data_IF_046507292661
#
_entry.id   IF_046507292661
#
_cell.length_a   1.000
_cell.length_b   1.000
_cell.length_c   1.000
_cell.angle_alpha   90.00
_cell.angle_beta   90.00
_cell.angle_gamma   90.00
#
_symmetry.space_group_name_H-M   'P 1'
#
loop_
_entity.id
_entity.type
_entity.pdbx_description
1 polymer ?
#
# COMPACT_ATOMS: atom_id res chain seq x y z
N UNK A 1 -10.27 38.66 -32.57
CA UNK A 1 -10.37 37.19 -32.62
C UNK A 1 -10.12 36.72 -31.88
N UNK A 2 -10.74 36.23 -30.83
CA UNK A 2 -10.43 35.78 -29.37
C UNK A 2 -9.67 34.44 -29.64
N UNK A 3 -8.97 34.15 -28.82
CA UNK A 3 -8.31 32.82 -29.53
C UNK A 3 -8.70 31.91 -28.57
N UNK A 4 -9.83 30.91 -29.65
CA UNK A 4 -10.56 29.39 -29.28
C UNK A 4 -9.68 28.61 -28.13
N UNK A 5 -9.80 28.72 -27.36
CA UNK A 5 -8.93 27.77 -25.86
C UNK A 5 -8.99 26.36 -27.00
N UNK A 6 -7.72 25.99 -27.26
CA UNK A 6 -7.67 24.83 -27.90
C UNK A 6 -7.68 23.79 -26.44
N UNK A 7 -9.08 23.04 -26.86
CA UNK A 7 -9.24 21.95 -25.74
C UNK A 7 -8.21 20.96 -25.80
N UNK A 8 -7.37 20.52 -25.54
CA UNK A 8 -5.82 19.54 -25.25
C UNK A 8 -7.06 18.50 -24.97
N UNK A 9 -7.20 17.51 -25.72
CA UNK A 9 -7.78 15.79 -25.60
C UNK A 9 -6.61 15.37 -24.45
N UNK A 10 -8.00 14.65 -23.88
CA UNK A 10 -6.89 13.56 -22.80
C UNK A 10 -6.34 12.85 -23.06
N UNK A 11 -4.61 12.43 -22.83
CA UNK A 11 -3.94 11.72 -23.15
C UNK A 11 -4.38 10.61 -23.22
N UNK A 12 -4.78 9.10 -23.96
CA UNK A 12 -4.61 8.11 -23.76
C UNK A 12 -3.68 6.91 -23.51
N UNK A 13 -2.04 7.58 -23.82
CA UNK A 13 -1.35 6.88 -22.89
C UNK A 13 -0.29 7.98 -22.27
N UNK A 14 0.11 7.34 -20.85
CA UNK A 14 0.62 7.72 -19.94
C UNK A 14 2.34 8.47 -20.52
N UNK A 15 1.78 10.35 -20.98
CA UNK A 15 2.93 11.00 -20.91
C UNK A 15 3.16 12.23 -19.89
N UNK A 16 4.00 12.37 -19.29
CA UNK A 16 4.24 13.07 -17.75
C UNK A 16 3.94 14.49 -18.25
N UNK A 17 4.19 14.63 -19.56
CA UNK A 17 4.68 16.37 -19.66
C UNK A 17 3.29 16.45 -20.53
N UNK A 18 2.51 15.66 -21.63
CA UNK A 18 1.29 15.96 -21.84
C UNK A 18 0.02 16.04 -20.72
N UNK A 19 0.25 15.20 -19.79
CA UNK A 19 -0.83 15.04 -18.91
C UNK A 19 -0.60 16.04 -17.75
N UNK A 20 0.39 16.42 -17.98
CA UNK A 20 0.42 17.98 -16.68
C UNK A 20 0.07 19.17 -17.45
N UNK A 21 0.13 18.98 -18.74
CA UNK A 21 -0.11 20.17 -19.83
C UNK A 21 -1.72 19.84 -19.82
N UNK A 22 -2.47 18.58 -19.90
CA UNK A 22 -3.79 18.70 -20.07
C UNK A 22 -4.37 19.02 -18.56
N UNK A 23 -4.02 18.88 -17.16
CA UNK A 23 -4.43 18.85 -16.16
C UNK A 23 -4.33 20.25 -15.82
N UNK A 24 -3.21 21.12 -15.94
CA UNK A 24 -3.17 22.35 -16.10
C UNK A 24 -4.57 23.18 -16.57
N UNK A 25 -4.65 22.49 -18.06
CA UNK A 25 -5.69 23.22 -18.70
C UNK A 25 -7.04 22.94 -18.08
N UNK A 26 -7.50 21.75 -18.24
CA UNK A 26 -8.85 21.27 -17.98
C UNK A 26 -9.28 21.08 -16.01
N UNK A 27 -8.15 21.44 -14.97
CA UNK A 27 -8.25 21.52 -13.96
C UNK A 27 -7.95 23.03 -13.55
N UNK A 28 -8.34 24.00 -13.67
CA UNK A 28 -7.74 25.34 -14.01
C UNK A 28 -7.19 25.56 -12.33
N UNK A 29 -7.93 25.02 -11.09
CA UNK A 29 -7.63 25.29 -9.49
C UNK A 29 -6.32 24.70 -9.50
N UNK A 30 -5.84 23.49 -10.32
CA UNK A 30 -4.51 22.92 -10.01
C UNK A 30 -3.35 23.05 -10.29
N UNK A 31 -3.53 24.69 -11.29
CA UNK A 31 -2.10 25.15 -12.36
C UNK A 31 -1.08 25.49 -11.31
N UNK A 32 0.10 24.48 -11.92
CA UNK A 32 1.44 24.66 -12.04
C UNK A 32 1.31 23.20 -10.86
N UNK A 33 0.47 21.89 -11.33
CA UNK A 33 0.44 21.09 -10.24
C UNK A 33 1.52 20.00 -9.96
N UNK A 34 2.96 20.55 -10.49
CA UNK A 34 4.19 19.48 -9.95
C UNK A 34 4.35 20.38 -8.77
N UNK A 35 4.79 21.88 -8.95
CA UNK A 35 4.87 22.39 -7.43
C UNK A 35 3.97 22.10 -6.47
N UNK A 36 3.19 22.34 -6.43
CA UNK A 36 1.83 22.62 -5.38
C UNK A 36 1.98 20.31 -5.39
N UNK A 37 2.37 19.71 -5.96
CA UNK A 37 2.20 18.61 -5.09
C UNK A 37 3.90 18.18 -4.43
N UNK A 38 4.52 18.57 -4.91
CA UNK A 38 6.43 18.67 -3.94
C UNK A 38 5.53 19.48 -2.62
N UNK A 39 4.99 20.14 -2.90
CA UNK A 39 4.23 21.15 -1.20
C UNK A 39 3.59 20.26 -0.59
N UNK A 40 2.54 19.65 -1.16
CA UNK A 40 1.59 18.84 -0.56
C UNK A 40 2.69 17.80 -0.02
N UNK A 41 3.58 17.16 -0.82
CA UNK A 41 4.15 16.19 -0.10
C UNK A 41 5.28 16.28 0.73
N UNK A 42 5.93 17.65 0.83
CA UNK A 42 6.41 18.04 1.80
C UNK A 42 5.56 18.82 2.96
N UNK A 43 4.61 18.88 3.13
CA UNK A 43 3.07 19.14 4.53
C UNK A 43 2.88 17.74 4.78
N UNK A 44 2.88 16.76 4.15
CA UNK A 44 2.66 15.61 4.71
C UNK A 44 3.42 15.33 5.09
N UNK A 45 4.86 15.01 4.90
CA UNK A 45 6.21 14.73 5.58
C UNK A 45 6.44 15.39 7.01
N UNK A 46 6.12 16.87 6.79
CA UNK A 46 6.58 17.43 8.48
C UNK A 46 5.19 17.08 9.84
N UNK A 47 3.90 16.79 8.80
CA UNK A 47 2.89 17.14 9.55
C UNK A 47 2.34 15.34 10.62
N UNK A 48 3.23 14.29 9.88
CA UNK A 48 2.34 13.08 9.47
C UNK A 48 3.47 12.28 10.89
N UNK A 49 4.64 13.42 11.43
CA UNK A 49 5.19 12.49 12.63
C UNK A 49 4.75 11.91 13.77
N UNK A 50 3.29 12.80 14.66
CA UNK A 50 3.01 12.28 15.73
C UNK A 50 2.05 10.46 15.03
N UNK A 51 1.37 10.87 14.14
CA UNK A 51 0.47 9.59 13.16
C UNK A 51 1.32 7.97 13.05
N UNK A 52 2.58 8.62 12.44
CA UNK A 52 3.39 7.73 12.52
C UNK A 52 4.06 6.79 13.85
N UNK A 53 4.38 7.90 14.61
CA UNK A 53 4.81 7.23 15.88
C UNK A 53 3.73 6.28 16.60
N UNK A 54 2.22 7.20 16.44
CA UNK A 54 1.06 6.16 17.14
C UNK A 54 1.26 4.97 16.22
N UNK A 55 1.09 4.86 14.75
CA UNK A 55 1.09 3.58 13.77
C UNK A 55 2.27 2.67 14.70
N UNK A 56 3.07 3.32 14.41
CA UNK A 56 4.25 2.82 15.25
C UNK A 56 4.31 1.75 15.97
N UNK A 57 3.64 2.61 17.12
CA UNK A 57 3.10 1.44 18.81
C UNK A 57 2.28 0.70 18.49
N UNK A 58 0.71 1.22 17.86
CA UNK A 58 0.33 0.27 17.09
C UNK A 58 0.62 -1.28 16.70
N UNK A 59 0.94 -1.18 15.38
CA UNK A 59 1.50 -2.33 14.98
C UNK A 59 2.70 -3.24 15.76
N UNK A 60 3.36 -2.29 16.75
CA UNK A 60 3.81 -3.33 17.47
C UNK A 60 3.48 -4.16 18.51
N UNK A 61 2.07 -3.32 19.34
CA UNK A 61 1.14 -4.14 20.35
C UNK A 61 0.69 -4.70 19.18
N UNK A 62 0.24 -5.16 18.47
CA UNK A 62 -0.43 -5.56 17.19
C UNK A 62 0.47 -7.35 17.34
N UNK A 63 2.00 -6.81 16.48
CA UNK A 63 2.57 -7.68 16.45
C UNK A 63 3.21 -8.73 17.64
N UNK A 64 3.22 -8.14 18.57
CA UNK A 64 3.61 -8.81 19.92
C UNK A 64 2.52 -9.45 20.63
N UNK A 65 1.00 -9.28 20.48
CA UNK A 65 -0.31 -10.12 20.39
C UNK A 65 -0.32 -11.35 18.91
N UNK A 66 0.16 -11.04 18.14
CA UNK A 66 -0.53 -11.79 16.94
C UNK A 66 0.86 -13.17 17.34
N UNK A 67 1.79 -12.67 17.63
CA UNK A 67 3.09 -13.49 17.49
C UNK A 67 3.03 -14.92 18.49
N UNK A 68 1.99 -13.98 19.46
CA UNK A 68 1.76 -15.15 20.82
C UNK A 68 0.83 -15.63 20.29
N UNK A 69 -0.74 -14.99 19.63
CA UNK A 69 -1.58 -16.19 19.13
C UNK A 69 -0.75 -17.37 17.96
N UNK A 70 0.30 -16.72 17.24
CA UNK A 70 0.79 -17.94 16.34
C UNK A 70 1.46 -19.24 16.75
N UNK A 71 1.97 -18.38 17.92
CA UNK A 71 2.99 -19.48 18.82
C UNK A 71 1.87 -20.74 19.32
N UNK A 72 1.01 -20.43 19.80
CA UNK A 72 -0.27 -21.43 19.76
C UNK A 72 -1.30 -22.12 18.91
N UNK A 73 -1.24 -21.43 18.01
CA UNK A 73 -1.87 -21.74 17.05
C UNK A 73 -1.49 -22.40 15.96
N UNK A 74 -0.40 -22.51 15.62
CA UNK A 74 0.56 -23.23 14.82
C UNK A 74 1.49 -23.98 15.44
N UNK A 75 1.76 -24.04 16.65
CA UNK A 75 2.06 -25.57 17.56
C UNK A 75 4.08 -25.31 17.42
N UNK A 76 4.63 -24.30 16.95
CA UNK A 76 6.05 -23.83 16.69
C UNK A 76 6.38 -23.78 15.58
N UNK A 77 6.03 -24.94 14.42
CA UNK A 77 6.19 -25.15 13.14
C UNK A 77 6.60 -23.97 12.10
N UNK A 78 5.78 -22.52 12.57
CA UNK A 78 6.28 -21.95 11.66
C UNK A 78 6.71 -20.24 12.64
N UNK A 79 7.63 -20.80 13.03
CA UNK A 79 8.07 -19.83 14.25
C UNK A 79 9.22 -18.90 12.99
N UNK A 80 8.53 -17.61 12.79
CA UNK A 80 8.82 -16.23 12.06
C UNK A 80 8.42 -15.34 13.32
N UNK A 81 9.52 -14.08 12.96
CA UNK A 81 9.50 -12.74 13.54
C UNK A 81 8.22 -12.02 12.35
N UNK A 82 7.42 -11.18 13.07
CA UNK A 82 6.53 -10.34 12.09
C UNK A 82 7.87 -9.00 11.74
N UNK A 83 8.09 -8.50 10.71
CA UNK A 83 9.05 -7.32 10.67
C UNK A 83 8.31 -6.45 10.79
N UNK A 84 8.09 -5.70 11.35
CA UNK A 84 7.63 -4.14 11.34
C UNK A 84 8.70 -3.37 11.02
N UNK A 85 8.63 -2.13 9.86
CA UNK A 85 9.69 -1.15 9.44
C UNK A 85 9.30 0.23 10.68
N UNK A 86 9.03 0.01 12.23
CA UNK A 86 9.30 1.32 12.84
C UNK A 86 10.67 1.88 12.97
N UNK A 87 11.45 1.36 12.61
CA UNK A 87 12.77 2.18 12.30
C UNK A 87 12.94 3.00 11.05
N UNK A 88 11.58 2.67 9.98
CA UNK A 88 11.57 3.58 8.75
C UNK A 88 10.37 5.28 9.42
N UNK A 89 10.14 5.04 10.21
CA UNK A 89 8.90 6.27 11.07
C UNK A 89 9.60 7.46 11.03
N UNK A 90 11.04 6.99 11.90
CA UNK A 90 11.63 8.41 12.29
C UNK A 90 12.23 9.76 11.38
N UNK A 91 11.95 10.85 11.11
CA UNK A 91 12.57 11.65 10.44
C UNK A 91 14.13 12.39 10.13
N UNK A 92 14.88 11.24 10.57
CA UNK A 92 16.19 11.73 11.02
C UNK A 92 16.95 11.96 9.33
N UNK A 93 17.61 13.40 9.28
CA UNK A 93 18.00 13.52 8.11
C UNK A 93 18.34 12.50 6.93
N UNK A 94 19.47 11.40 7.86
CA UNK A 94 19.80 10.41 7.05
C UNK A 94 19.25 9.33 7.08
N UNK A 95 17.54 9.07 7.24
CA UNK A 95 16.49 8.11 7.59
C UNK A 95 15.98 8.16 5.88
N UNK A 96 16.76 7.19 4.66
CA UNK A 96 15.95 7.14 3.27
C UNK A 96 15.25 6.49 3.66
N UNK A 97 14.59 5.83 4.53
CA UNK A 97 13.47 4.93 4.71
C UNK A 97 12.49 5.90 4.88
N UNK A 98 12.21 6.81 5.50
CA UNK A 98 11.34 8.05 6.02
C UNK A 98 10.83 8.64 4.76
N UNK A 99 11.41 8.78 3.64
CA UNK A 99 11.67 9.73 2.79
C UNK A 99 10.27 8.19 1.33
N UNK A 100 10.87 7.30 1.34
CA UNK A 100 9.87 5.62 1.35
C UNK A 100 9.01 5.42 1.19
N UNK A 101 8.41 6.03 2.75
CA UNK A 101 7.15 6.11 2.31
C UNK A 101 6.13 6.93 2.34
N UNK A 102 6.37 7.79 1.50
CA UNK A 102 5.74 9.26 0.93
C UNK A 102 5.87 8.89 -0.83
N UNK A 103 4.57 8.36 -1.27
CA UNK A 103 4.55 8.27 -2.77
C UNK A 103 5.56 9.10 -3.43
N UNK A 104 6.01 9.24 -4.30
CA UNK A 104 6.91 10.59 -5.49
C UNK A 104 5.48 10.92 -6.19
N UNK A 105 6.12 12.34 -6.65
CA UNK A 105 5.30 12.94 -7.35
C UNK A 105 5.15 12.60 -8.77
N UNK A 106 5.88 12.25 -9.35
CA UNK A 106 5.48 10.97 -10.47
C UNK A 106 4.57 10.05 -10.48
N UNK A 107 4.66 9.32 -9.47
CA UNK A 107 3.96 8.17 -9.25
C UNK A 107 2.25 8.70 -8.94
N UNK A 108 2.28 9.86 -8.37
CA UNK A 108 0.87 10.85 -7.71
C UNK A 108 0.51 11.17 -9.10
N UNK A 109 1.18 11.76 -10.26
CA UNK A 109 0.75 12.39 -11.00
C UNK A 109 -0.03 11.37 -12.07
N UNK A 110 1.24 9.96 -11.97
CA UNK A 110 0.53 8.54 -13.33
C UNK A 110 -1.02 7.91 -12.75
N UNK A 111 -0.94 7.86 -11.16
CA UNK A 111 -1.99 7.66 -10.15
C UNK A 111 -3.38 8.23 -10.78
N UNK A 112 -3.06 9.98 -10.59
CA UNK A 112 -4.22 10.69 -10.86
C UNK A 112 -4.63 10.46 -12.53
N UNK A 113 -3.35 10.56 -13.74
CA UNK A 113 -4.48 10.09 -14.90
C UNK A 113 -4.66 8.81 -15.06
N UNK A 114 -4.69 7.53 -14.58
CA UNK A 114 -5.12 6.69 -14.19
C UNK A 114 -6.77 6.77 -13.34
N UNK A 115 -6.94 7.63 -13.13
CA UNK A 115 -8.45 7.96 -12.02
C UNK A 115 -9.14 8.77 -13.07
N UNK A 116 -8.31 9.75 -13.52
CA UNK A 116 -9.01 10.52 -14.78
C UNK A 116 -9.16 9.55 -16.25
N UNK A 117 -8.66 9.27 -17.07
CA UNK A 117 -8.81 8.24 -18.13
C UNK A 117 -10.00 8.33 -18.29
N UNK A 118 -11.24 7.51 -17.70
CA UNK A 118 -12.35 7.33 -17.73
C UNK A 118 -13.39 8.45 -17.24
N UNK A 119 -12.96 9.64 -16.77
CA UNK A 119 -13.34 10.84 -16.41
C UNK A 119 -13.99 11.29 -17.65
N UNK A 120 -15.25 12.31 -17.64
CA UNK A 120 -15.62 13.41 -18.57
C UNK A 120 -15.97 14.48 -17.65
N UNK A 121 -15.82 14.57 -16.43
CA UNK A 121 -16.23 15.61 -15.49
C UNK A 121 -15.40 14.97 -14.20
N UNK A 122 -15.43 16.07 -12.90
CA UNK A 122 -15.03 15.57 -11.86
C UNK A 122 -13.93 15.09 -11.28
N UNK A 123 -12.58 15.52 -12.04
CA UNK A 123 -11.58 15.18 -11.88
C UNK A 123 -11.12 15.32 -11.14
N UNK A 124 -10.00 13.73 -11.05
CA UNK A 124 -9.25 13.47 -9.60
C UNK A 124 -8.44 14.78 -9.35
N UNK A 125 -8.05 15.52 -8.65
CA UNK A 125 -7.32 16.74 -8.65
C UNK A 125 -6.55 17.12 -7.23
N UNK A 126 -6.16 18.24 -6.81
CA UNK A 126 -5.40 18.50 -5.69
C UNK A 126 -6.09 18.56 -4.48
N UNK A 127 -7.11 19.43 -4.78
CA UNK A 127 -8.07 19.73 -3.53
C UNK A 127 -8.61 18.02 -3.24
N UNK A 128 -8.93 16.95 -4.09
CA UNK A 128 -9.43 15.67 -3.46
C UNK A 128 -8.44 14.61 -3.49
N UNK A 129 -7.51 14.86 -3.45
CA UNK A 129 -6.19 13.94 -3.64
C UNK A 129 -6.08 13.10 -2.40
N UNK A 130 -6.61 13.29 -1.11
CA UNK A 130 -6.02 12.50 -0.31
C UNK A 130 -7.48 11.70 -0.05
N UNK A 131 -8.72 12.07 -0.85
CA UNK A 131 -9.80 10.49 -0.85
C UNK A 131 -9.16 9.95 -1.80
N UNK A 132 -9.29 10.22 -2.86
CA UNK A 132 -8.62 9.56 -4.43
C UNK A 132 -7.71 8.75 -4.48
N UNK A 133 -6.65 9.03 -3.30
CA UNK A 133 -4.95 8.41 -3.49
C UNK A 133 -5.19 7.69 -1.94
N UNK A 134 -5.27 6.39 -1.32
CA UNK A 134 -5.44 6.33 -0.32
C UNK A 134 -4.01 5.94 0.16
N UNK A 135 -2.43 5.58 -0.86
CA UNK A 135 -1.28 5.02 -0.77
C UNK A 135 -0.51 6.41 -0.62
N UNK A 136 -0.92 7.40 -0.51
CA UNK A 136 0.00 8.83 -0.29
C UNK A 136 1.16 8.59 0.25
N UNK A 137 0.89 7.79 1.98
CA UNK A 137 1.66 7.26 2.51
C UNK A 137 1.07 5.73 2.96
N UNK A 138 2.57 5.12 2.80
CA UNK A 138 2.33 3.65 2.98
C UNK A 138 3.49 3.06 3.42
N UNK A 139 3.32 1.98 4.05
CA UNK A 139 4.29 0.95 4.62
C UNK A 139 4.42 -0.10 4.53
N UNK A 140 4.85 -1.18 5.15
CA UNK A 140 4.70 -2.75 4.82
C UNK A 140 4.78 -3.46 5.95
N UNK A 141 4.29 -4.58 6.27
CA UNK A 141 4.33 -5.77 7.62
C UNK A 141 5.04 -7.20 6.35
N UNK A 142 6.05 -7.51 7.14
CA UNK A 142 6.37 -8.93 6.45
C UNK A 142 5.72 -9.51 7.34
N UNK A 143 5.33 -10.68 7.50
CA UNK A 143 4.63 -11.86 8.13
C UNK A 143 5.36 -12.92 7.94
N UNK A 144 5.48 -14.25 8.64
CA UNK A 144 6.46 -15.38 8.33
C UNK A 144 5.72 -16.23 7.09
N UNK A 145 4.36 -16.38 7.55
CA UNK A 145 3.52 -17.11 6.03
C UNK A 145 2.49 -15.84 5.83
N UNK A 146 1.63 -16.43 5.13
CA UNK A 146 0.81 -15.38 4.57
C UNK A 146 -0.85 -15.86 4.94
N UNK A 147 -1.12 -17.19 5.78
CA UNK A 147 -1.47 -17.15 7.08
C UNK A 147 -1.49 -16.11 8.16
N UNK A 148 -0.10 -15.85 8.52
CA UNK A 148 0.53 -14.99 9.55
C UNK A 148 0.01 -13.62 8.98
N UNK A 149 0.34 -13.51 7.78
CA UNK A 149 -0.15 -11.91 7.19
C UNK A 149 -1.93 -11.69 7.56
N UNK A 150 -2.63 -12.48 7.16
CA UNK A 150 -3.91 -12.73 7.46
C UNK A 150 -4.33 -12.32 8.74
N UNK A 151 -3.84 -12.83 9.71
CA UNK A 151 -4.11 -12.87 11.30
C UNK A 151 -3.87 -12.00 12.06
N UNK A 152 -2.60 -11.51 10.78
CA UNK A 152 -2.26 -9.95 11.49
C UNK A 152 -3.38 -8.69 11.08
N UNK A 153 -3.53 -8.44 9.68
CA UNK A 153 -4.30 -7.91 9.41
C UNK A 153 -5.86 -7.95 10.27
N UNK A 154 -6.18 -9.58 10.48
CA UNK A 154 -7.64 -9.18 11.25
C UNK A 154 -7.42 -8.75 12.52
N UNK A 155 -5.99 -9.10 13.03
CA UNK A 155 -5.59 -8.47 14.23
C UNK A 155 -5.53 -6.52 14.32
N UNK A 156 -5.43 -5.95 13.22
CA UNK A 156 -5.29 -4.50 12.99
C UNK A 156 -6.67 -4.13 12.93
N UNK A 157 -7.57 -4.48 12.42
CA UNK A 157 -8.83 -4.38 11.55
C UNK A 157 -9.64 -4.05 13.01
N UNK A 158 -9.35 -5.59 14.19
CA UNK A 158 -9.77 -5.51 15.60
C UNK A 158 -9.06 -4.69 16.59
N UNK A 159 -8.26 -3.85 16.43
CA UNK A 159 -7.01 -3.35 17.03
C UNK A 159 -7.82 -2.88 18.32
N UNK A 160 -8.96 -2.49 18.47
CA UNK A 160 -9.36 -2.26 19.98
C UNK A 160 -9.69 -2.97 20.67
N UNK A 161 -10.20 -4.32 20.67
CA UNK A 161 -10.21 -5.67 21.41
C UNK A 161 -8.88 -6.26 21.81
N UNK A 162 -7.85 -5.66 21.88
CA UNK A 162 -6.28 -6.11 21.63
C UNK A 162 -5.52 -5.00 22.77
N UNK A 163 -5.57 -4.30 22.78
CA UNK A 163 -5.23 -2.96 22.94
C UNK A 163 -6.29 -2.28 24.28
N UNK A 164 -5.19 -2.33 25.55
CA UNK A 164 -5.86 -1.96 27.14
C UNK A 164 -6.04 -0.55 26.52
N UNK A 165 -8.08 -0.22 27.49
CA UNK A 165 -8.95 0.58 27.05
C UNK A 165 -7.64 2.55 27.85
N UNK A 166 -7.07 1.94 29.01
CA UNK A 166 -6.38 3.36 28.79
C UNK A 166 -5.30 3.60 27.60
N UNK A 167 -4.71 2.99 27.16
CA UNK A 167 -3.72 3.21 25.84
C UNK A 167 -4.71 3.43 24.69
N UNK A 168 -5.67 3.17 24.40
CA UNK A 168 -6.35 3.58 23.55
C UNK A 168 -6.28 5.24 23.88
N UNK A 169 -7.06 5.28 24.82
CA UNK A 169 -7.38 7.38 25.16
C UNK A 169 -6.02 7.65 25.11
N UNK A 170 -4.75 7.40 25.69
CA UNK A 170 -3.90 8.04 25.95
C UNK A 170 -2.96 8.07 24.75
N UNK A 171 -2.77 6.95 23.54
CA UNK A 171 -1.63 6.96 22.69
C UNK A 171 -2.65 6.85 21.52
N UNK A 172 -4.04 6.66 21.37
CA UNK A 172 -4.45 5.92 19.41
C UNK A 172 -5.72 6.67 19.87
N UNK A 173 -5.82 8.02 20.65
CA UNK A 173 -7.04 8.80 20.43
C UNK A 173 -7.42 9.14 19.02
N UNK A 174 -6.02 9.64 18.17
CA UNK A 174 -5.82 9.97 16.85
C UNK A 174 -6.65 9.39 15.97
N UNK A 175 -6.37 7.37 16.13
CA UNK A 175 -7.11 6.65 15.04
C UNK A 175 -8.42 7.10 14.67
N UNK A 176 -9.08 7.60 13.77
CA UNK A 176 -10.67 7.59 13.22
C UNK A 176 -10.74 6.38 13.30
N UNK A 177 -10.24 4.94 12.39
CA UNK A 177 -10.75 3.86 11.77
C UNK A 177 -9.61 3.39 11.33
N UNK A 178 -9.97 1.59 11.15
CA UNK A 178 -8.83 1.01 10.49
C UNK A 178 -9.41 0.21 9.46
N UNK A 179 -9.41 0.21 8.41
CA UNK A 179 -9.95 -0.93 7.06
C UNK A 179 -9.24 -1.54 6.68
N UNK A 180 -9.19 -3.03 6.41
CA UNK A 180 -8.71 -3.98 5.60
C UNK A 180 -9.04 -4.48 4.46
N UNK A 181 -8.89 -4.36 3.36
CA UNK A 181 -9.11 -5.19 2.65
C UNK A 181 -7.98 -6.28 2.47
N UNK A 182 -8.76 -7.67 2.09
CA UNK A 182 -8.82 -8.89 1.83
C UNK A 182 -8.76 -8.92 0.53
N UNK A 183 -7.53 -8.26 -0.20
CA UNK A 183 -7.28 -8.13 -1.23
C UNK A 183 -6.74 -9.53 -1.90
N UNK A 184 -7.41 -10.23 -2.29
CA UNK A 184 -6.79 -11.16 -3.22
C UNK A 184 -7.12 -11.51 -4.11
N UNK A 185 -5.68 -11.06 -5.18
CA UNK A 185 -6.23 -10.44 -6.80
C UNK A 185 -5.54 -11.94 -7.48
N UNK A 186 -6.41 -12.70 -7.21
CA UNK A 186 -6.08 -14.60 -7.99
C UNK A 186 -5.46 -14.13 -9.49
N UNK A 187 -6.62 -13.57 -10.05
CA UNK A 187 -6.08 -13.38 -11.65
C UNK A 187 -4.36 -12.60 -11.62
N UNK A 188 -4.00 -12.14 -10.92
CA UNK A 188 -2.65 -11.45 -11.52
C UNK A 188 -1.43 -12.05 -10.69
N UNK A 189 -1.73 -13.12 -9.68
CA UNK A 189 -1.53 -14.14 -8.53
C UNK A 189 -0.58 -13.67 -7.75
N UNK A 190 -1.38 -12.15 -7.08
CA UNK A 190 -1.32 -11.11 -6.14
C UNK A 190 -1.80 -11.51 -5.25
N UNK A 191 -1.01 -12.30 -3.52
CA UNK A 191 -1.44 -12.12 -2.31
C UNK A 191 -1.01 -11.33 -1.18
N UNK A 192 -1.72 -10.15 -1.16
CA UNK A 192 -1.48 -9.34 0.00
C UNK A 192 -2.34 -8.88 0.85
N UNK A 193 -2.67 -8.37 2.05
CA UNK A 193 -3.55 -7.50 2.78
C UNK A 193 -3.09 -6.17 2.41
N UNK A 194 -4.04 -5.04 2.47
CA UNK A 194 -4.01 -3.70 2.07
C UNK A 194 -4.71 -3.13 3.89
N UNK A 195 -4.19 -2.58 4.67
CA UNK A 195 -5.19 -2.16 5.69
C UNK A 195 -4.80 -0.56 5.70
N UNK A 196 -5.63 0.33 5.58
CA UNK A 196 -5.96 1.90 5.18
C UNK A 196 -6.16 2.43 6.83
N UNK A 197 -5.15 2.78 7.75
CA UNK A 197 -5.41 3.57 8.64
C UNK A 197 -5.61 4.35 8.63
N UNK A 198 -6.46 5.49 8.86
CA UNK A 198 -7.07 6.80 9.04
C UNK A 198 -7.48 7.57 10.39
N UNK A 199 -6.68 8.35 10.00
CA UNK A 199 -6.22 9.88 11.54
C UNK A 199 -7.40 10.39 11.52
N UNK A 200 -7.74 11.34 12.41
CA UNK A 200 -8.66 12.02 12.64
C UNK A 200 -8.20 13.66 12.12
N UNK A 201 -6.71 13.44 12.17
CA UNK A 201 -6.15 14.71 10.99
C UNK A 201 -6.96 14.69 9.36
N UNK A 202 -7.44 13.89 8.66
CA UNK A 202 -7.82 13.41 7.53
C UNK A 202 -6.34 12.74 6.78
N UNK A 203 -5.58 12.31 7.49
CA UNK A 203 -4.17 11.43 6.78
C UNK A 203 -4.97 9.61 6.97
N UNK A 204 -4.50 9.36 5.97
CA UNK A 204 -4.99 7.97 5.46
C UNK A 204 -2.85 7.02 5.37
N UNK A 205 -2.74 6.28 5.86
CA UNK A 205 -1.78 5.70 6.03
C UNK A 205 -1.99 4.05 5.58
N UNK A 206 -1.39 3.32 4.69
CA UNK A 206 -1.42 2.38 3.80
C UNK A 206 -0.76 1.06 4.34
N UNK A 207 -1.22 0.44 5.30
CA UNK A 207 0.18 -0.83 5.59
C UNK A 207 -0.31 -1.55 4.42
N UNK A 208 0.74 -2.41 4.19
CA UNK A 208 0.91 -3.59 2.77
C UNK A 208 1.45 -4.99 3.98
N UNK A 209 0.22 -5.89 3.87
CA UNK A 209 0.95 -7.29 5.19
C UNK A 209 1.11 -7.95 4.12
N UNK A 210 2.24 -9.21 3.62
CA UNK A 210 2.37 -9.76 2.78
C UNK A 210 3.83 -10.75 3.46
N UNK A 211 3.72 -12.16 3.24
CA UNK A 211 4.21 -13.10 4.12
C UNK A 211 6.06 -12.88 3.13
N UNK A 212 6.72 -13.45 3.93
CA UNK A 212 8.11 -13.48 3.37
C UNK A 212 8.28 -14.25 1.81
N UNK A 213 7.57 -15.38 1.90
CA UNK A 213 7.67 -15.89 0.60
C UNK A 213 7.48 -15.12 -0.55
N UNK A 214 6.73 -14.14 -0.17
CA UNK A 214 5.91 -13.11 -1.25
C UNK A 214 6.87 -11.99 -1.70
N UNK A 215 8.12 -11.47 -0.60
CA UNK A 215 8.11 -10.47 -0.93
C UNK A 215 9.39 -10.46 -1.91
N UNK A 216 10.07 -11.24 -2.35
CA UNK A 216 10.96 -11.16 -3.62
C UNK A 216 9.63 -10.94 -4.94
N UNK A 217 9.12 -11.90 -4.63
CA UNK A 217 8.17 -11.52 -6.27
C UNK A 217 7.36 -10.46 -5.96
N UNK A 218 7.07 -9.72 -5.24
CA UNK A 218 6.29 -8.23 -4.87
C UNK A 218 7.11 -7.67 -5.70
N UNK A 219 8.41 -7.42 -5.13
CA UNK A 219 9.85 -6.39 -5.39
C UNK A 219 9.60 -6.59 -7.25
N UNK A 220 9.65 -7.90 -7.55
CA UNK A 220 9.55 -7.77 -9.43
C UNK A 220 8.39 -7.48 -9.99
N UNK A 221 7.52 -7.67 -9.24
CA UNK A 221 6.32 -7.71 -9.69
C UNK A 221 5.77 -6.19 -9.78
N UNK A 222 6.11 -5.49 -8.87
CA UNK A 222 5.57 -3.79 -9.12
C UNK A 222 6.73 -3.66 -10.22
N UNK A 223 8.26 -3.77 -10.21
CA UNK A 223 8.78 -3.19 -11.31
C UNK A 223 8.35 -3.48 -12.48
N UNK A 224 7.89 -4.82 -13.04
CA UNK A 224 7.26 -5.61 -14.14
C UNK A 224 6.05 -4.57 -14.34
N UNK A 225 5.10 -4.65 -13.30
CA UNK A 225 4.03 -3.78 -13.19
C UNK A 225 4.26 -2.23 -14.35
N UNK A 226 5.00 -1.22 -13.47
CA UNK A 226 5.68 -0.51 -13.99
C UNK A 226 6.00 -0.09 -15.27
N UNK A 227 7.18 -1.56 -15.54
CA UNK A 227 7.70 -1.31 -16.97
C UNK A 227 6.81 -1.86 -18.14
N UNK A 228 5.70 -2.24 -17.90
CA UNK A 228 4.52 -3.28 -18.84
C UNK A 228 3.55 -2.26 -18.94
N UNK A 229 3.19 -1.39 -18.08
CA UNK A 229 1.45 -0.51 -17.87
C UNK A 229 2.01 0.73 -19.06
N UNK A 230 3.43 1.23 -19.09
CA UNK A 230 4.11 2.34 -20.11
C UNK A 230 4.44 1.43 -20.89
N UNK A 231 4.59 0.19 -21.33
CA UNK A 231 4.41 -0.36 -22.81
C UNK A 231 3.60 -0.31 -23.41
N UNK A 232 2.93 0.44 -24.50
CA UNK A 232 1.18 -0.57 -25.11
C UNK A 232 1.25 -1.61 -25.61
N UNK A 233 2.07 -2.47 -25.64
CA UNK A 233 1.75 -3.79 -25.88
C UNK A 233 2.11 -5.09 -24.88
N UNK A 234 1.34 -5.49 -24.10
CA UNK A 234 1.11 -6.42 -23.38
C UNK A 234 1.51 -7.89 -24.26
N UNK A 235 2.69 -8.09 -24.40
CA UNK A 235 2.72 -9.85 -25.15
C UNK A 235 2.16 -10.43 -24.03
N UNK A 236 1.34 -10.65 -23.63
CA UNK A 236 0.26 -11.37 -23.24
C UNK A 236 0.48 -12.96 -23.79
N UNK A 237 1.89 -13.57 -24.48
CA UNK A 237 1.84 -14.67 -24.71
C UNK A 237 2.20 -15.98 -23.73
N UNK A 238 2.31 -17.10 -23.80
CA UNK A 238 2.51 -17.66 -22.81
C UNK A 238 4.03 -17.93 -23.11
N UNK A 239 4.65 -18.09 -21.81
CA UNK A 239 6.00 -18.00 -21.24
C UNK A 239 6.53 -16.73 -21.31
N UNK A 240 6.04 -15.21 -21.83
CA UNK A 240 5.60 -14.12 -21.24
C UNK A 240 6.54 -13.68 -20.17
N UNK A 241 7.31 -12.35 -19.71
CA UNK A 241 7.46 -12.24 -18.67
C UNK A 241 6.28 -12.51 -17.35
N UNK A 242 5.13 -11.91 -17.59
CA UNK A 242 4.17 -11.10 -16.65
C UNK A 242 3.18 -12.86 -16.73
N UNK A 243 2.92 -13.55 -18.00
CA UNK A 243 2.61 -14.69 -17.64
C UNK A 243 3.13 -15.47 -16.79
N UNK A 244 4.76 -15.72 -16.86
CA UNK A 244 5.35 -16.31 -15.79
C UNK A 244 5.68 -15.64 -14.25
N UNK A 245 5.62 -14.51 -14.06
CA UNK A 245 5.43 -13.68 -13.01
C UNK A 245 3.78 -14.57 -12.36
N UNK A 246 3.03 -13.94 -12.74
CA UNK A 246 1.47 -14.34 -12.38
C UNK A 246 1.83 -15.79 -11.97
N UNK A 247 2.14 -16.54 -12.73
CA UNK A 247 2.12 -17.75 -12.52
C UNK A 247 3.31 -18.03 -11.33
N UNK A 248 4.20 -17.55 -11.29
CA UNK A 248 5.38 -17.45 -10.05
C UNK A 248 4.50 -16.76 -8.32
N UNK A 249 3.65 -15.99 -8.63
CA UNK A 249 2.55 -16.06 -7.76
C UNK A 249 1.95 -16.62 -6.94
N UNK A 250 1.29 -17.84 -8.02
CA UNK A 250 0.22 -18.84 -8.10
C UNK A 250 1.08 -19.96 -6.93
N UNK A 251 2.34 -20.33 -7.25
CA UNK A 251 3.31 -21.20 -7.30
C UNK A 251 3.39 -20.97 -5.62
N UNK A 252 3.87 -19.73 -5.61
CA UNK A 252 4.36 -19.38 -3.81
C UNK A 252 3.32 -19.10 -2.92
N UNK A 253 2.15 -18.92 -3.74
CA UNK A 253 0.90 -19.18 -2.40
C UNK A 253 0.32 -20.65 -2.64
N UNK A 254 0.38 -21.13 -3.84
CA UNK A 254 0.46 -22.88 -3.48
C UNK A 254 1.50 -23.54 -2.55
N UNK A 255 2.68 -23.15 -2.26
CA UNK A 255 3.37 -23.73 -1.48
C UNK A 255 3.16 -23.14 0.07
N UNK A 256 2.69 -21.80 0.19
CA UNK A 256 2.05 -21.15 1.42
C UNK A 256 1.05 -22.25 2.31
N UNK A 257 0.39 -22.49 1.22
CA UNK A 257 -1.16 -23.51 1.43
C UNK A 257 -0.50 -24.85 2.02
N UNK A 258 -0.10 -25.44 1.15
CA UNK A 258 0.66 -26.77 1.36
C UNK A 258 1.62 -26.72 2.65
N UNK A 259 2.12 -25.59 2.95
CA UNK A 259 3.38 -25.37 4.39
C UNK A 259 2.45 -25.53 5.73
N UNK A 260 1.20 -25.04 5.44
CA UNK A 260 -0.07 -24.80 6.67
C UNK A 260 -0.99 -26.20 6.38
N UNK A 261 -1.23 -26.59 5.86
CA UNK A 261 -1.56 -28.19 5.47
C UNK A 261 -0.57 -28.62 6.30
N UNK A 262 0.56 -29.17 5.83
CA UNK A 262 1.50 -30.27 6.65
C UNK A 262 1.75 -29.60 7.78
N UNK A 263 1.62 -28.23 8.75
CA UNK A 263 2.07 -28.01 10.03
C UNK A 263 0.55 -28.54 10.56
N UNK A 264 -0.47 -28.20 9.93
CA UNK A 264 -2.01 -29.25 10.75
C UNK A 264 -1.53 -30.30 10.94
N UNK A 265 -1.29 -31.30 9.95
CA UNK A 265 -1.04 -33.01 9.94
C UNK A 265 -0.19 -33.36 10.88
N UNK A 266 1.09 -32.66 11.04
CA UNK A 266 1.99 -33.09 12.01
C UNK A 266 1.76 -32.18 13.68
N UNK A 267 1.34 -31.69 13.75
CA UNK A 267 0.67 -31.74 14.92
C UNK A 267 -0.59 -32.17 15.39
N UNK A 268 -1.21 -32.98 15.09
CA UNK A 268 -2.54 -33.94 15.62
C UNK A 268 -1.64 -35.11 16.36
N UNK A 269 -2.12 -34.56 17.62
CA UNK A 269 -1.92 -35.92 18.70
C UNK A 269 -2.32 -36.95 18.06
N UNK A 270 -0.80 -38.03 18.46
CA UNK A 270 -0.43 -39.59 17.88
C UNK A 270 -1.96 -40.17 18.67
#
# INVERSE_FOLDING_TARGET
MRPTAMTLEFPQTYARDLYISWHNNSVPEDIDIVTRLDAIRSELKSSSHSSLATLSQLLTQIKAFTEKECKVRFKGISQGQFSVPTTQFSPQPSNKGFDLLFKSSDSILEKLWRKNLKRSANYASLRNLRLEITDLVRTSVVAPTLGHARLFAERLENWRDIVDPPDIEKYFAEIDRVEVDMESKLASGYFAFHSNVRFKSGLCIEVQIYSQLSEAWRSISHKLYETTRLKESLATGAGSAEARLVSLGHLLHLAECELDRLAIDFTKPR
#
